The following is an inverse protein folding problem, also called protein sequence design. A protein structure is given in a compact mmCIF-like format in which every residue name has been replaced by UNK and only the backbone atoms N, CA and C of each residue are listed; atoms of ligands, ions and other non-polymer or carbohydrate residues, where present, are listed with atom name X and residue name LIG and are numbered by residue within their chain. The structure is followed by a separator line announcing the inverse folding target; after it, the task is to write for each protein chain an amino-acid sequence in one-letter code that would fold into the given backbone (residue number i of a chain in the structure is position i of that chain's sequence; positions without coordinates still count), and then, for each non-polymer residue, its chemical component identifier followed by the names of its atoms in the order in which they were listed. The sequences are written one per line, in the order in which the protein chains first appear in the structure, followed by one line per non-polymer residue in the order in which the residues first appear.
data_IF_252922602191
#
_entry.id   IF_252922602191
#
_cell.length_a   1.000
_cell.length_b   1.000
_cell.length_c   1.000
_cell.angle_alpha   90.00
_cell.angle_beta   90.00
_cell.angle_gamma   90.00
#
_symmetry.space_group_name_H-M   'P 1'
#
loop_
_entity.id
_entity.type
_entity.pdbx_description
1 polymer ?
#
# COMPACT_ATOMS: atom_id res chain seq x y z
N UNK A 1 3.87 23.55 -14.76
CA UNK A 1 5.38 22.89 -14.02
C UNK A 1 6.23 24.72 -13.88
N UNK A 2 6.66 24.77 -12.54
CA UNK A 2 7.31 25.90 -12.03
C UNK A 2 8.80 25.15 -12.27
N UNK A 3 9.72 26.19 -12.80
CA UNK A 3 10.82 25.89 -13.01
C UNK A 3 11.99 25.70 -12.21
N UNK A 4 12.76 25.06 -11.95
CA UNK A 4 13.72 25.11 -10.43
C UNK A 4 14.38 26.61 -10.19
N UNK A 5 14.03 27.31 -11.23
CA UNK A 5 14.44 28.94 -11.05
C UNK A 5 13.71 29.83 -10.97
N UNK A 6 12.22 28.94 -10.66
CA UNK A 6 10.77 30.23 -10.08
C UNK A 6 10.60 29.55 -8.40
N UNK A 7 11.44 28.92 -7.91
CA UNK A 7 10.94 28.55 -6.79
C UNK A 7 12.63 28.45 -5.96
N UNK A 8 12.46 28.95 -4.40
CA UNK A 8 13.85 28.89 -3.46
C UNK A 8 13.41 27.92 -1.99
N UNK A 9 14.10 27.16 -1.28
CA UNK A 9 13.42 26.45 0.05
C UNK A 9 13.98 27.91 0.99
N UNK A 10 12.72 28.09 2.03
CA UNK A 10 13.43 28.64 3.29
C UNK A 10 14.67 28.21 3.66
N UNK A 11 15.29 28.80 4.42
CA UNK A 11 16.55 28.48 5.28
C UNK A 11 16.55 27.23 6.64
N UNK A 12 15.26 27.08 6.99
CA UNK A 12 14.56 25.18 7.16
C UNK A 12 14.54 24.09 6.27
N UNK A 13 14.52 24.22 5.09
CA UNK A 13 14.47 23.43 4.15
C UNK A 13 13.21 23.03 4.02
N UNK A 14 11.71 23.35 5.49
CA UNK A 14 10.59 23.03 5.09
C UNK A 14 9.63 23.64 4.68
N UNK A 15 9.57 24.68 3.94
CA UNK A 15 8.76 25.19 3.30
C UNK A 15 9.60 26.04 1.19
N UNK A 16 8.55 25.99 0.80
CA UNK A 16 9.21 26.87 -0.68
C UNK A 16 8.95 28.17 -0.27
N UNK A 17 9.48 28.90 -0.92
CA UNK A 17 9.02 30.35 -1.63
C UNK A 17 8.86 30.50 -3.06
N UNK A 18 8.00 31.26 -3.23
CA UNK A 18 7.94 31.81 -4.89
C UNK A 18 8.46 32.51 -5.27
N UNK A 19 9.42 32.88 -6.09
CA UNK A 19 10.32 33.88 -6.20
C UNK A 19 10.20 35.03 -7.03
N UNK A 20 9.80 34.66 -8.66
CA UNK A 20 9.43 36.24 -9.06
C UNK A 20 8.08 36.27 -8.91
N UNK A 21 7.43 37.39 -8.80
CA UNK A 21 6.72 37.99 -8.72
C UNK A 21 5.35 37.32 -9.94
N UNK A 22 3.91 37.11 -9.77
CA UNK A 22 3.54 37.11 -11.04
C UNK A 22 2.03 35.41 -10.83
N UNK A 23 2.42 35.35 -9.00
CA UNK A 23 1.60 33.95 -8.92
C UNK A 23 0.07 34.76 -8.50
N UNK A 24 -0.66 34.20 -9.27
CA UNK A 24 -2.31 34.29 -8.65
C UNK A 24 -2.84 32.98 -7.57
N UNK A 25 -3.55 34.11 -6.50
CA UNK A 25 -4.18 33.24 -5.47
C UNK A 25 -5.62 32.91 -6.53
N UNK A 26 -5.58 31.29 -5.57
CA UNK A 26 -6.37 30.46 -5.89
C UNK A 26 -5.92 29.67 -6.99
N UNK A 27 -5.04 29.96 -7.82
CA UNK A 27 -4.18 29.31 -9.02
C UNK A 27 -3.14 27.35 -7.98
N UNK A 28 -3.45 26.37 -9.11
CA UNK A 28 -2.86 25.34 -8.69
C UNK A 28 -1.26 25.15 -9.40
N UNK A 29 -0.43 25.22 -8.45
CA UNK A 29 1.12 25.41 -9.46
C UNK A 29 1.59 23.57 -9.14
N UNK A 30 2.50 23.37 -9.73
CA UNK A 30 3.29 22.06 -9.63
C UNK A 30 4.58 22.37 -9.97
N UNK A 31 4.96 21.20 -9.16
CA UNK A 31 6.77 21.40 -8.73
C UNK A 31 7.15 20.25 -9.20
N UNK A 32 7.86 20.38 -10.37
CA UNK A 32 8.99 18.81 -10.14
C UNK A 32 10.50 19.31 -10.00
N UNK A 33 11.14 18.64 -9.25
CA UNK A 33 12.61 18.28 -8.37
C UNK A 33 12.52 16.76 -8.41
N UNK A 34 13.89 16.37 -8.70
CA UNK A 34 14.46 15.24 -8.53
C UNK A 34 14.95 14.73 -6.99
N UNK A 35 13.87 13.94 -6.79
CA UNK A 35 13.94 13.49 -5.31
C UNK A 35 14.81 12.40 -5.58
N UNK A 36 15.37 11.91 -3.76
CA UNK A 36 16.57 11.18 -3.36
C UNK A 36 15.91 10.56 -1.99
N UNK A 37 16.66 9.16 -1.64
CA UNK A 37 16.18 8.39 -0.18
C UNK A 37 14.69 8.15 -0.08
N UNK A 38 13.86 7.53 -1.08
CA UNK A 38 12.45 7.35 -0.73
C UNK A 38 12.47 6.22 0.82
N UNK A 39 11.75 6.53 1.37
CA UNK A 39 11.68 5.09 2.56
C UNK A 39 11.13 4.04 1.92
N UNK A 40 10.96 2.67 2.86
CA UNK A 40 10.74 1.57 2.08
C UNK A 40 9.23 1.16 2.69
N UNK A 41 8.28 1.86 2.31
CA UNK A 41 6.87 1.76 2.53
C UNK A 41 6.46 0.36 2.86
N UNK A 42 6.75 -0.27 2.12
CA UNK A 42 5.70 -2.34 2.04
C UNK A 42 6.72 -2.94 3.03
N UNK A 43 7.69 -2.40 3.78
CA UNK A 43 8.36 -3.72 5.06
C UNK A 43 6.81 -3.23 5.83
N UNK A 44 5.59 -2.60 5.98
CA UNK A 44 4.16 -2.72 6.62
C UNK A 44 3.83 -3.90 6.36
N UNK A 45 3.42 -4.49 4.86
CA UNK A 45 3.06 -5.69 4.33
C UNK A 45 3.74 -6.57 4.71
N UNK A 46 4.88 -6.64 5.11
CA UNK A 46 5.83 -8.09 5.42
C UNK A 46 5.56 -8.07 6.97
N UNK A 47 5.97 -6.88 7.86
CA UNK A 47 5.53 -7.19 9.70
C UNK A 47 4.18 -7.71 9.78
N UNK A 48 2.89 -7.73 8.63
CA UNK A 48 1.58 -7.68 9.34
C UNK A 48 1.46 -8.86 9.13
N UNK A 49 2.14 -9.79 7.50
CA UNK A 49 2.57 -11.44 7.35
C UNK A 49 3.12 -11.72 8.35
N UNK A 50 4.43 -11.44 8.98
CA UNK A 50 4.71 -12.14 9.79
C UNK A 50 4.74 -12.34 11.13
N UNK A 51 3.98 -11.05 11.96
CA UNK A 51 3.49 -11.20 13.15
C UNK A 51 2.78 -12.61 13.38
N UNK A 52 1.91 -11.98 12.06
CA UNK A 52 0.46 -13.33 12.13
C UNK A 52 0.50 -14.70 11.93
N UNK A 53 1.96 -15.03 11.11
CA UNK A 53 2.19 -15.89 11.11
C UNK A 53 2.66 -16.64 12.44
N UNK A 54 3.84 -15.73 12.83
CA UNK A 54 4.69 -16.28 13.99
C UNK A 54 3.51 -16.65 15.24
N UNK A 55 2.38 -16.15 15.26
CA UNK A 55 1.59 -15.82 16.19
C UNK A 55 0.97 -17.54 16.35
N UNK A 56 0.69 -17.50 14.66
CA UNK A 56 -0.27 -19.01 14.70
C UNK A 56 0.53 -20.11 14.38
N UNK A 57 1.65 -20.16 14.42
CA UNK A 57 2.57 -21.55 13.19
C UNK A 57 3.99 -21.46 14.43
N UNK A 58 4.08 -20.67 15.36
CA UNK A 58 5.61 -20.51 15.48
C UNK A 58 5.27 -20.96 17.40
N UNK A 59 6.06 -21.54 17.59
CA UNK A 59 6.40 -22.03 19.58
C UNK A 59 6.93 -21.00 20.68
N UNK A 60 8.16 -20.30 20.08
CA UNK A 60 9.13 -19.57 20.36
C UNK A 60 9.09 -17.97 19.52
N UNK A 61 9.95 -17.35 19.67
CA UNK A 61 10.74 -16.02 19.37
C UNK A 61 12.15 -16.64 19.21
N UNK A 62 12.33 -15.86 18.34
CA UNK A 62 14.48 -16.40 18.08
C UNK A 62 15.36 -15.91 19.28
N UNK A 63 14.41 -15.76 20.33
CA UNK A 63 15.59 -15.18 21.76
C UNK A 63 15.22 -16.80 22.54
N UNK A 64 14.27 -17.39 22.29
CA UNK A 64 13.33 -18.09 23.16
C UNK A 64 12.07 -18.09 23.69
N UNK A 65 11.66 -16.82 23.73
CA UNK A 65 10.55 -15.99 24.39
C UNK A 65 9.62 -17.27 24.12
N UNK A 66 8.56 -17.97 24.61
CA UNK A 66 7.30 -18.42 24.39
C UNK A 66 6.09 -18.07 23.53
N UNK A 67 5.64 -18.12 22.37
CA UNK A 67 4.16 -18.03 21.93
C UNK A 67 3.36 -18.13 22.92
N UNK A 68 2.64 -16.75 23.47
CA UNK A 68 1.85 -17.40 24.82
C UNK A 68 0.51 -18.02 23.50
N UNK A 69 0.49 -18.46 22.37
CA UNK A 69 -0.79 -18.58 21.44
C UNK A 69 -0.43 -19.47 20.62
N UNK A 70 0.81 -20.38 21.08
CA UNK A 70 1.31 -21.63 20.09
C UNK A 70 0.06 -23.06 19.89
N UNK A 71 0.20 -23.66 18.89
CA UNK A 71 -1.33 -24.61 18.73
C UNK A 71 -2.49 -23.97 19.05
N UNK A 72 -2.94 -23.07 19.41
CA UNK A 72 -4.50 -22.23 19.96
C UNK A 72 -4.89 -21.47 18.45
N UNK A 73 -4.20 -20.82 17.85
CA UNK A 73 -4.78 -20.38 16.72
C UNK A 73 -4.74 -21.32 15.22
N UNK A 74 -6.62 -21.40 14.88
CA UNK A 74 -6.69 -21.93 13.99
C UNK A 74 -7.12 -21.71 12.74
N UNK A 75 -7.50 -20.23 12.77
CA UNK A 75 -8.29 -19.63 11.67
C UNK A 75 -7.69 -17.88 12.11
N UNK A 76 -7.16 -16.72 11.06
CA UNK A 76 -7.57 -15.61 11.63
C UNK A 76 -8.02 -15.08 10.62
N UNK A 77 -8.74 -14.20 10.72
CA UNK A 77 -9.94 -13.09 10.06
C UNK A 77 -9.52 -11.61 10.24
N UNK A 78 -10.28 -11.19 9.38
CA UNK A 78 -9.70 -9.24 9.40
C UNK A 78 -11.00 -8.87 8.85
N UNK A 79 -11.72 -8.05 9.94
CA UNK A 79 -12.85 -6.81 9.24
C UNK A 79 -11.80 -5.44 9.58
N UNK A 80 -12.06 -4.79 8.37
CA UNK A 80 -11.69 -3.45 8.33
C UNK A 80 -13.20 -2.75 7.90
N UNK A 81 -12.60 -1.30 7.86
CA UNK A 81 -13.54 0.06 7.34
C UNK A 81 -12.43 1.12 6.51
N UNK A 82 -12.92 1.35 5.54
CA UNK A 82 -12.19 2.53 5.07
C UNK A 82 -10.65 1.77 4.60
N UNK A 83 -9.95 2.66 4.66
CA UNK A 83 -8.63 3.07 4.45
C UNK A 83 -7.57 1.44 4.40
N UNK A 84 -7.78 0.86 5.54
CA UNK A 84 -7.25 -0.03 5.86
C UNK A 84 -7.18 -1.53 4.94
N UNK A 85 -8.63 -1.37 4.50
CA UNK A 85 -9.04 -2.15 2.93
C UNK A 85 -7.97 -2.12 1.39
N UNK A 86 -7.57 -0.60 1.58
CA UNK A 86 -6.96 -0.72 0.22
C UNK A 86 -5.14 -1.31 0.27
N UNK A 87 -5.13 -1.15 2.03
CA UNK A 87 -3.82 -1.73 2.66
C UNK A 87 -3.78 -3.43 2.05
N UNK A 88 -4.96 -4.16 2.48
CA UNK A 88 -5.87 -5.18 2.41
C UNK A 88 -6.00 -5.75 1.06
N UNK A 89 -6.03 -5.03 -0.22
CA UNK A 89 -5.90 -4.93 -1.50
C UNK A 89 -4.98 -5.22 -1.79
N UNK A 90 -3.66 -4.59 -1.66
CA UNK A 90 -2.53 -4.38 -1.77
C UNK A 90 -1.36 -5.66 -1.22
N UNK A 91 -1.84 -6.10 -0.16
CA UNK A 91 -1.26 -6.90 0.47
C UNK A 91 -1.47 -8.36 -0.35
N UNK A 92 -2.87 -8.71 -0.36
CA UNK A 92 -3.21 -9.72 -1.38
C UNK A 92 -2.60 -9.96 -2.90
N UNK A 93 -2.45 -8.52 -3.11
CA UNK A 93 -2.41 -8.61 -4.41
C UNK A 93 -0.80 -8.81 -4.89
N UNK A 94 0.11 -8.27 -3.92
CA UNK A 94 1.45 -8.44 -3.91
C UNK A 94 1.95 -9.85 -3.38
N UNK A 95 0.91 -10.64 -2.50
CA UNK A 95 1.04 -12.16 -2.44
C UNK A 95 1.53 -12.37 -0.65
N UNK A 96 1.15 -11.32 0.03
CA UNK A 96 1.63 -11.39 1.26
C UNK A 96 0.68 -12.70 2.43
N UNK A 97 -0.43 -12.93 1.81
CA UNK A 97 -0.75 -13.90 2.32
C UNK A 97 -0.58 -14.83 2.23
N UNK A 98 0.88 -15.20 1.97
CA UNK A 98 1.29 -16.46 2.21
C UNK A 98 2.58 -15.86 2.91
N UNK A 99 2.98 -16.66 4.27
CA UNK A 99 3.81 -16.52 4.52
C UNK A 99 5.54 -16.66 4.62
N UNK A 100 6.39 -16.51 4.57
CA UNK A 100 7.72 -17.30 4.64
C UNK A 100 7.94 -19.06 4.63
N UNK A 101 7.35 -19.54 5.12
CA UNK A 101 6.93 -20.88 5.45
C UNK A 101 6.27 -21.52 4.11
N UNK A 102 5.48 -20.57 3.22
CA UNK A 102 4.84 -20.88 2.45
C UNK A 102 3.36 -21.37 2.92
N UNK A 103 2.91 -21.08 3.99
CA UNK A 103 1.53 -21.12 4.43
C UNK A 103 0.56 -20.08 4.66
N UNK A 104 -0.80 -19.82 4.16
CA UNK A 104 -1.83 -19.00 4.86
C UNK A 104 -1.64 -18.27 5.88
N UNK A 105 -1.63 -17.22 5.50
CA UNK A 105 -1.74 -16.06 6.98
C UNK A 105 -3.29 -15.89 7.63
N UNK A 106 -4.13 -15.34 6.35
CA UNK A 106 -5.67 -14.74 6.65
C UNK A 106 -6.26 -15.86 5.89
N UNK A 107 -7.43 -16.46 6.55
CA UNK A 107 -8.24 -17.18 6.63
C UNK A 107 -9.35 -16.77 5.81
N UNK A 108 -9.38 -15.11 6.06
CA UNK A 108 -11.01 -14.49 5.18
C UNK A 108 -10.40 -13.28 5.65
N UNK A 109 -10.91 -12.03 4.90
CA UNK A 109 -10.59 -10.70 4.66
C UNK A 109 -12.19 -9.94 4.32
N UNK A 110 -12.70 -9.49 5.43
CA UNK A 110 -13.98 -8.74 5.20
C UNK A 110 -13.88 -7.36 5.28
N UNK A 111 -13.98 -6.58 3.95
CA UNK A 111 -13.48 -5.69 3.78
C UNK A 111 -14.85 -4.81 3.50
N UNK A 112 -15.11 -3.53 4.63
CA UNK A 112 -16.04 -2.63 4.71
C UNK A 112 -15.57 -1.25 3.90
N UNK A 113 -16.25 -0.59 2.77
CA UNK A 113 -15.94 0.62 1.72
C UNK A 113 -14.88 0.68 1.28
N UNK A 114 -13.90 -0.26 1.37
CA UNK A 114 -12.46 -0.59 0.79
C UNK A 114 -12.39 0.22 -0.60
N UNK A 115 -13.18 0.15 -1.16
CA UNK A 115 -12.99 0.04 -2.45
C UNK A 115 -12.27 -1.03 -3.28
N UNK A 116 -11.74 -0.58 -4.88
CA UNK A 116 -10.83 -1.05 -5.29
C UNK A 116 -9.51 -0.91 -5.36
N UNK A 117 -8.75 0.41 -4.87
CA UNK A 117 -7.93 0.80 -4.34
C UNK A 117 -7.02 0.25 -4.05
N UNK A 118 -5.21 0.37 -4.17
CA UNK A 118 -4.35 -0.31 -3.31
C UNK A 118 -3.75 1.23 -2.32
N UNK A 119 -3.15 0.98 -1.37
CA UNK A 119 -2.75 2.34 -0.68
C UNK A 119 -1.09 2.88 -1.29
N UNK A 120 -0.57 2.05 -1.99
CA UNK A 120 0.57 2.76 -2.59
C UNK A 120 1.81 2.76 -1.94
N UNK A 121 1.76 1.49 -1.17
CA UNK A 121 2.91 0.97 -0.19
C UNK A 121 4.11 0.66 -0.91
N UNK A 122 4.33 0.26 -1.83
CA UNK A 122 4.88 -0.24 -2.97
C UNK A 122 5.65 0.65 -4.10
N UNK A 123 5.64 1.67 -3.81
CA UNK A 123 6.32 2.74 -4.46
C UNK A 123 7.35 3.84 -4.14
N UNK A 124 8.11 4.03 -4.90
CA UNK A 124 9.07 5.12 -4.49
C UNK A 124 7.85 6.32 -4.08
N UNK A 125 8.80 7.05 -2.91
CA UNK A 125 7.81 8.08 -2.14
C UNK A 125 6.71 8.08 -1.73
N UNK A 126 6.42 6.40 -2.06
CA UNK A 126 4.52 6.14 -0.88
C UNK A 126 3.95 7.88 -0.40
N UNK A 127 3.06 7.96 -0.82
CA UNK A 127 2.15 8.64 0.31
C UNK A 127 0.88 7.99 0.71
N UNK A 128 0.77 7.24 1.52
CA UNK A 128 -0.33 6.40 1.79
C UNK A 128 -1.60 7.04 2.33
N UNK A 129 -1.20 8.41 2.92
CA UNK A 129 -2.08 9.06 3.42
C UNK A 129 -2.68 10.24 2.30
N UNK A 130 -2.49 10.14 1.21
CA UNK A 130 -2.92 10.58 -0.20
C UNK A 130 -3.80 9.92 -0.95
N UNK A 131 -4.91 10.72 -1.43
CA UNK A 131 -6.10 9.81 -2.20
C UNK A 131 -6.66 10.79 -3.61
N UNK A 132 -6.56 10.20 -4.80
CA UNK A 132 -6.90 10.74 -5.77
C UNK A 132 -8.88 11.04 -5.69
N UNK A 133 -8.52 12.82 -6.06
CA UNK A 133 -9.72 13.08 -6.35
C UNK A 133 -10.63 14.09 -7.52
N UNK A 134 -11.42 14.02 -7.88
CA UNK A 134 -11.75 15.22 -9.27
C UNK A 134 -10.68 16.26 -9.42
N UNK A 135 -10.44 17.18 -8.36
CA UNK A 135 -9.79 18.25 -8.25
C UNK A 135 -8.34 18.36 -7.45
N UNK A 136 -8.03 16.94 -6.84
CA UNK A 136 -6.71 17.01 -5.82
C UNK A 136 -6.52 15.66 -6.20
N UNK A 137 -4.67 15.75 -6.54
CA UNK A 137 -4.16 14.48 -6.72
C UNK A 137 -4.50 13.77 -7.69
N UNK A 138 -5.17 13.92 -8.92
CA UNK A 138 -6.06 13.56 -9.81
C UNK A 138 -4.70 12.39 -10.40
N UNK A 139 -2.95 12.25 -10.69
CA UNK A 139 -2.42 11.66 -11.18
C UNK A 139 -1.66 10.88 -9.87
N UNK A 140 -2.16 10.57 -9.10
CA UNK A 140 -2.15 9.86 -7.73
C UNK A 140 -1.67 8.60 -7.98
N UNK A 141 -0.96 7.65 -7.75
CA UNK A 141 -0.95 5.88 -8.02
C UNK A 141 -1.90 5.53 -7.17
N UNK A 142 -2.95 5.39 -6.76
CA UNK A 142 -3.83 5.04 -6.24
C UNK A 142 -5.12 3.83 -6.79
N UNK A 143 -5.32 4.53 -7.88
CA UNK A 143 -6.41 3.44 -8.91
C UNK A 143 -5.31 2.65 -9.35
N UNK A 144 -4.92 1.87 -9.41
CA UNK A 144 -4.05 0.96 -9.93
C UNK A 144 -4.91 -0.39 -10.14
N UNK A 145 -5.37 -0.78 -11.61
CA UNK A 145 -5.40 -2.42 -11.59
C UNK A 145 -4.38 -3.43 -11.57
N UNK A 146 -4.93 -4.29 -10.77
CA UNK A 146 -6.31 -4.81 -11.12
C UNK A 146 -7.45 -4.47 -9.95
N UNK A 147 -8.55 -4.25 -10.11
CA UNK A 147 -9.55 -3.59 -9.26
C UNK A 147 -10.43 -5.14 -8.19
N UNK A 148 -10.57 -6.13 -8.56
CA UNK A 148 -11.18 -7.07 -8.76
C UNK A 148 -10.81 -8.23 -7.73
N UNK A 149 -11.39 -8.99 -7.16
CA UNK A 149 -10.55 -10.05 -6.60
C UNK A 149 -10.99 -11.21 -7.53
N UNK A 150 -11.38 -11.45 -8.59
CA UNK A 150 -11.38 -12.30 -10.00
C UNK A 150 -10.86 -11.72 -11.08
N UNK A 151 -10.23 -13.07 -11.80
CA UNK A 151 -9.40 -12.26 -12.95
C UNK A 151 -10.63 -11.35 -13.79
N UNK A 152 -9.48 -10.26 -14.13
CA UNK A 152 -10.36 -9.74 -15.27
C UNK A 152 -9.38 -9.06 -16.36
N UNK A 153 -9.89 -8.30 -17.63
CA UNK A 153 -8.81 -7.88 -18.61
C UNK A 153 -9.14 -6.41 -18.21
N UNK A 154 -8.25 -5.91 -17.91
CA UNK A 154 -7.99 -4.20 -18.56
C UNK A 154 -8.03 -4.01 -20.01
N UNK A 155 -8.92 -2.81 -20.37
CA UNK A 155 -9.89 -2.85 -22.04
C UNK A 155 -8.79 -1.91 -22.05
N UNK A 156 -8.41 -1.16 -21.54
CA UNK A 156 -7.31 0.32 -21.83
C UNK A 156 -5.52 -0.49 -22.24
N UNK A 157 -5.31 -1.22 -21.02
CA UNK A 157 -3.62 -1.59 -21.07
C UNK A 157 -3.77 -2.71 -21.57
N UNK A 158 -4.76 -3.46 -21.75
CA UNK A 158 -4.85 -5.03 -22.45
C UNK A 158 -4.36 -6.33 -21.33
N UNK A 159 -4.04 -5.76 -19.91
CA UNK A 159 -3.36 -6.61 -18.98
C UNK A 159 -4.36 -7.64 -18.33
N UNK A 160 -4.46 -8.43 -18.08
CA UNK A 160 -5.30 -9.80 -17.46
C UNK A 160 -4.61 -10.16 -15.86
N UNK A 161 -5.52 -10.05 -14.89
CA UNK A 161 -4.77 -10.17 -13.49
C UNK A 161 -5.90 -10.09 -12.98
N UNK A 162 -5.82 -10.32 -11.25
CA UNK A 162 -6.68 -9.81 -10.60
C UNK A 162 -6.03 -9.65 -9.17
N UNK A 163 -6.60 -9.44 -8.03
CA UNK A 163 -5.71 -9.37 -6.36
C UNK A 163 -6.24 -10.41 -6.15
N UNK A 164 -6.53 -11.43 -6.51
CA UNK A 164 -6.51 -13.51 -6.00
C UNK A 164 -5.28 -14.12 -6.76
N UNK A 165 -4.75 -13.28 -7.98
CA UNK A 165 -3.65 -14.19 -8.61
C UNK A 165 -3.00 -14.77 -8.01
N UNK A 166 -2.17 -14.26 -7.36
CA UNK A 166 -0.65 -14.80 -6.21
C UNK A 166 -1.47 -15.66 -5.34
N UNK A 167 -2.34 -15.05 -4.70
CA UNK A 167 -2.71 -16.23 -3.87
C UNK A 167 -3.37 -17.29 -4.01
N UNK A 168 -4.03 -17.40 -5.52
CA UNK A 168 -4.35 -18.51 -5.79
C UNK A 168 -3.22 -19.44 -6.28
N UNK A 169 -1.98 -18.95 -6.79
CA UNK A 169 -0.84 -19.68 -7.53
C UNK A 169 -0.52 -20.46 -6.30
N UNK A 170 -0.74 -19.79 -4.80
CA UNK A 170 0.47 -20.81 -3.75
C UNK A 170 -0.69 -21.13 -2.60
N UNK A 171 -2.00 -21.65 -3.45
CA UNK A 171 -3.22 -21.91 -2.11
C UNK A 171 -3.51 -21.16 -1.35
N UNK A 172 -3.18 -19.79 -0.87
CA UNK A 172 -3.24 -19.12 0.30
C UNK A 172 -4.18 -18.11 0.12
N UNK A 173 -5.22 -17.88 -0.89
CA UNK A 173 -6.44 -17.60 -0.67
C UNK A 173 -7.07 -17.04 0.44
N UNK A 174 -7.66 -16.00 0.76
CA UNK A 174 -8.32 -15.84 2.26
C UNK A 174 -9.59 -16.93 2.22
#
# INVERSE_FOLDING_TARGET
MVPASGWTYNASGTQINLVPPGWVSQDIYEFSYTAKDPSVNGLGFAAIRDWNAWLRYETSDDFGTANPLAGDITRIYTEISSQPGRLLNDFRHLGFNQAESGQKVFDGMMQWIAAGDGINMNYRFSQPGRTERNRQDHLFVEGVFPFANVTTTDPITGKTDSRYARCAATGTCP
#
